data_IF_196491664319
#
_entry.id   IF_196491664319
#
_cell.length_a   1.000
_cell.length_b   1.000
_cell.length_c   1.000
_cell.angle_alpha   90.00
_cell.angle_beta   90.00
_cell.angle_gamma   90.00
#
_symmetry.space_group_name_H-M   'P 1'
#
loop_
_entity.id
_entity.type
_entity.pdbx_description
1 polymer ?
#
# COMPACT_ATOMS: atom_id res chain seq x y z
N UNK A 1 -7.49 1.82 -43.64
CA UNK A 1 -8.51 0.88 -43.39
C UNK A 1 -9.08 1.30 -41.86
N UNK A 2 -10.09 1.15 -41.70
CA UNK A 2 -11.34 1.26 -40.34
C UNK A 2 -11.36 0.19 -39.50
N UNK A 3 -12.29 0.67 -38.49
CA UNK A 3 -13.10 -0.40 -37.82
C UNK A 3 -14.44 0.20 -38.07
N UNK A 4 -15.22 -1.23 -37.86
CA UNK A 4 -16.47 -0.95 -38.37
C UNK A 4 -17.57 -2.25 -37.51
N UNK A 5 -18.83 -1.76 -37.16
CA UNK A 5 -19.58 -2.91 -36.18
C UNK A 5 -19.84 -3.77 -37.20
N UNK A 6 -19.93 -4.84 -36.68
CA UNK A 6 -19.64 -6.53 -37.45
C UNK A 6 -21.07 -6.47 -37.60
N UNK A 7 -21.87 -6.49 -36.31
CA UNK A 7 -23.16 -6.36 -36.22
C UNK A 7 -24.19 -5.77 -37.29
N UNK A 8 -24.11 -4.55 -37.25
CA UNK A 8 -24.09 -3.47 -38.56
C UNK A 8 -24.66 -4.19 -39.95
N UNK A 9 -23.45 -5.22 -40.37
CA UNK A 9 -23.31 -6.25 -41.65
C UNK A 9 -24.36 -6.69 -41.55
N UNK A 10 -24.63 -7.35 -40.70
CA UNK A 10 -25.86 -8.60 -39.90
C UNK A 10 -27.50 -8.05 -40.26
N UNK A 11 -27.50 -6.95 -39.84
CA UNK A 11 -28.97 -6.58 -38.86
C UNK A 11 -28.93 -5.14 -39.55
N UNK A 12 -30.04 -5.24 -40.95
CA UNK A 12 -30.38 -3.50 -41.46
C UNK A 12 -30.83 -2.53 -40.33
N UNK A 13 -31.03 -2.42 -39.23
CA UNK A 13 -32.06 -1.53 -38.38
C UNK A 13 -31.77 -1.40 -37.10
N UNK A 14 -30.42 -2.46 -36.54
CA UNK A 14 -29.86 -2.46 -35.14
C UNK A 14 -29.85 -1.25 -34.58
N UNK A 15 -29.97 -0.15 -34.63
CA UNK A 15 -29.44 1.12 -34.56
C UNK A 15 -27.79 1.60 -34.00
N UNK A 16 -26.77 0.54 -34.98
CA UNK A 16 -25.59 0.90 -34.57
C UNK A 16 -25.23 1.91 -35.36
N UNK A 17 -24.46 2.85 -35.64
CA UNK A 17 -23.55 3.92 -36.71
C UNK A 17 -23.41 3.02 -37.47
N UNK A 18 -23.71 3.57 -38.47
CA UNK A 18 -23.64 3.66 -40.43
C UNK A 18 -22.46 3.92 -40.29
N UNK A 19 -21.23 3.06 -40.68
CA UNK A 19 -20.43 3.50 -41.09
C UNK A 19 -18.83 3.06 -40.61
N UNK A 20 -17.48 3.78 -40.71
CA UNK A 20 -16.77 2.97 -40.27
C UNK A 20 -15.86 4.43 -39.08
N UNK A 21 -15.06 4.34 -38.10
CA UNK A 21 -13.87 5.03 -37.61
C UNK A 21 -12.84 5.03 -38.20
N UNK A 22 -11.96 5.56 -38.94
CA UNK A 22 -10.45 5.99 -39.19
C UNK A 22 -9.89 5.21 -38.17
N UNK A 23 -9.30 4.28 -38.13
CA UNK A 23 -7.96 3.12 -37.71
C UNK A 23 -7.17 4.31 -36.68
N UNK A 24 -6.42 5.32 -37.29
CA UNK A 24 -5.90 6.39 -36.90
C UNK A 24 -6.46 7.36 -35.99
N UNK A 25 -7.84 7.71 -36.32
CA UNK A 25 -8.35 8.45 -35.25
C UNK A 25 -8.72 7.96 -34.12
N UNK A 26 -9.16 6.43 -34.02
CA UNK A 26 -9.21 5.50 -32.89
C UNK A 26 -8.16 5.58 -32.36
N UNK A 27 -7.16 5.00 -32.74
CA UNK A 27 -5.56 4.76 -32.35
C UNK A 27 -5.31 6.62 -31.33
N UNK A 28 -5.20 7.67 -32.39
CA UNK A 28 -5.28 8.81 -31.57
C UNK A 28 -5.64 9.20 -30.20
N UNK A 29 -7.40 8.89 -30.48
CA UNK A 29 -7.80 9.05 -29.21
C UNK A 29 -7.67 7.96 -27.65
N UNK A 30 -7.65 6.98 -28.09
CA UNK A 30 -6.79 5.69 -27.23
C UNK A 30 -5.82 6.23 -26.65
N UNK A 31 -4.60 6.33 -27.70
CA UNK A 31 -3.13 6.56 -27.47
C UNK A 31 -3.23 8.07 -26.48
N UNK A 32 -4.29 8.88 -26.85
CA UNK A 32 -3.75 10.32 -25.87
C UNK A 32 -4.60 9.83 -24.20
N UNK A 33 -5.77 9.50 -24.29
CA UNK A 33 -6.11 8.67 -22.96
C UNK A 33 -5.74 8.00 -22.12
N UNK A 34 -4.81 6.93 -22.61
CA UNK A 34 -4.02 5.60 -22.12
C UNK A 34 -3.04 6.91 -21.66
N UNK A 35 -2.33 7.52 -21.99
CA UNK A 35 -1.49 8.20 -21.58
C UNK A 35 -1.56 8.92 -20.56
N UNK A 36 -2.76 10.14 -20.76
CA UNK A 36 -3.33 10.62 -19.65
C UNK A 36 -3.48 9.98 -18.21
N UNK A 37 -4.02 8.59 -18.14
CA UNK A 37 -4.13 7.58 -17.66
C UNK A 37 -2.69 6.99 -16.50
N UNK A 38 -2.50 6.46 -17.37
CA UNK A 38 -0.42 6.28 -16.97
C UNK A 38 -0.16 7.35 -16.45
N UNK A 39 -0.14 8.37 -16.94
CA UNK A 39 0.35 9.51 -16.00
C UNK A 39 -0.03 9.21 -14.78
N UNK A 40 -1.10 9.30 -14.70
CA UNK A 40 -1.85 10.37 -13.25
C UNK A 40 -1.88 9.30 -12.39
N UNK A 41 -1.58 7.44 -12.85
CA UNK A 41 -1.28 6.23 -11.91
C UNK A 41 0.04 6.00 -11.26
N UNK A 42 1.11 6.78 -12.21
CA UNK A 42 2.10 6.84 -11.83
C UNK A 42 2.59 7.85 -10.74
N UNK A 43 1.83 8.87 -11.03
CA UNK A 43 2.02 9.94 -9.96
C UNK A 43 1.18 9.54 -8.59
N UNK A 44 0.53 9.01 -8.43
CA UNK A 44 -0.39 8.24 -7.44
C UNK A 44 0.02 7.19 -6.68
N UNK A 45 1.24 6.17 -8.05
CA UNK A 45 1.69 5.15 -7.46
C UNK A 45 3.03 5.67 -6.51
N UNK A 46 3.85 6.79 -7.07
CA UNK A 46 4.86 7.61 -6.42
C UNK A 46 4.25 8.17 -4.98
N UNK A 47 3.47 8.28 -5.03
CA UNK A 47 3.06 9.02 -3.79
C UNK A 47 2.70 7.90 -2.64
N UNK A 48 1.96 6.63 -3.39
CA UNK A 48 2.09 5.24 -2.45
C UNK A 48 3.54 5.05 -1.93
N UNK A 49 4.37 5.03 -3.17
CA UNK A 49 5.92 4.36 -2.54
C UNK A 49 6.52 5.19 -1.39
N UNK A 50 5.99 6.46 -1.77
CA UNK A 50 7.14 7.83 -0.37
C UNK A 50 6.22 7.56 1.00
N UNK A 51 4.76 7.17 1.01
CA UNK A 51 3.96 6.65 1.92
C UNK A 51 4.47 5.05 2.51
N UNK A 52 4.61 4.24 2.01
CA UNK A 52 5.31 3.01 2.19
C UNK A 52 6.44 2.96 2.83
N UNK A 53 7.48 3.72 2.56
CA UNK A 53 8.70 3.85 2.78
C UNK A 53 8.57 4.92 3.79
N UNK A 54 7.83 5.51 4.06
CA UNK A 54 7.76 6.64 5.29
C UNK A 54 7.02 5.12 6.60
N UNK A 55 5.86 4.85 6.11
CA UNK A 55 5.57 3.38 6.90
C UNK A 55 6.50 2.10 7.66
N UNK A 56 7.41 1.96 6.51
CA UNK A 56 8.49 1.29 7.00
C UNK A 56 9.70 1.93 7.59
N UNK A 57 9.94 3.09 7.33
CA UNK A 57 10.93 3.25 8.62
C UNK A 57 10.35 3.62 9.80
N UNK A 58 8.60 4.06 9.61
CA UNK A 58 8.32 4.06 11.53
C UNK A 58 8.06 2.80 11.46
N UNK A 59 8.06 1.74 11.26
CA UNK A 59 7.78 0.31 11.73
C UNK A 59 9.21 -0.20 12.26
N UNK A 60 10.20 0.29 11.70
CA UNK A 60 11.77 -0.23 11.84
C UNK A 60 12.32 0.36 13.26
N UNK A 61 11.73 1.67 13.30
CA UNK A 61 11.95 2.74 14.55
C UNK A 61 11.05 2.22 15.80
N UNK A 62 10.26 1.52 15.68
CA UNK A 62 9.38 1.25 16.42
C UNK A 62 9.61 0.01 16.80
N UNK A 63 10.45 -1.57 16.18
CA UNK A 63 10.67 -2.21 16.14
C UNK A 63 12.23 -2.40 17.08
N UNK A 64 13.06 -0.95 16.53
CA UNK A 64 14.53 -1.25 17.73
C UNK A 64 14.09 -0.54 18.89
N UNK A 65 12.80 -0.28 18.89
CA UNK A 65 12.47 1.07 20.51
C UNK A 65 11.89 -0.36 21.36
N UNK A 66 11.14 -1.41 21.01
CA UNK A 66 10.63 -2.77 21.04
C UNK A 66 12.12 -3.45 21.95
N UNK A 67 12.96 -3.89 20.55
CA UNK A 67 14.43 -4.00 20.99
C UNK A 67 14.79 -3.58 22.65
N UNK A 68 15.32 -2.65 22.91
CA UNK A 68 15.34 -1.92 23.88
C UNK A 68 14.71 -2.14 24.88
N UNK A 69 13.66 -1.84 24.83
CA UNK A 69 12.35 -2.38 26.21
C UNK A 69 12.65 -3.70 26.30
N UNK A 70 12.26 -4.61 25.54
CA UNK A 70 12.85 -6.13 25.72
C UNK A 70 14.15 -6.14 26.84
N UNK A 71 15.32 -5.72 26.73
CA UNK A 71 16.09 -6.05 26.90
C UNK A 71 16.25 -4.79 28.43
N UNK A 72 15.46 -4.11 28.42
CA UNK A 72 15.77 -2.96 29.99
C UNK A 72 14.76 -4.36 30.69
N UNK A 73 13.38 -4.50 30.08
CA UNK A 73 12.48 -5.64 31.10
C UNK A 73 13.36 -6.83 31.63
N UNK A 74 14.25 -7.46 31.08
CA UNK A 74 14.77 -8.72 31.20
C UNK A 74 15.96 -8.41 32.22
N UNK A 75 16.42 -6.81 32.34
CA UNK A 75 17.19 -6.58 33.23
C UNK A 75 16.88 -6.10 34.77
N UNK A 76 15.65 -5.60 34.33
CA UNK A 76 14.73 -5.35 36.02
C UNK A 76 14.28 -6.77 36.45
N UNK A 77 14.15 -7.88 35.84
CA UNK A 77 13.85 -9.45 35.89
C UNK A 77 15.35 -9.50 36.78
N UNK A 78 15.91 -9.42 36.56
CA UNK A 78 17.30 -9.74 37.27
C UNK A 78 17.56 -8.65 38.00
N UNK A 79 17.58 -8.03 38.18
CA UNK A 79 17.65 -6.86 39.02
C UNK A 79 16.61 -6.90 40.54
N UNK A 80 15.23 -7.64 40.32
CA UNK A 80 14.29 -8.34 41.05
C UNK A 80 14.91 -9.38 42.09
N UNK A 81 15.64 -10.45 41.29
CA UNK A 81 15.86 -11.87 41.84
C UNK A 81 17.29 -11.37 42.78
N UNK A 82 18.43 -10.53 42.25
CA UNK A 82 19.42 -9.49 43.06
C UNK A 82 19.17 -9.16 44.38
N UNK A 83 17.51 -8.13 44.34
CA UNK A 83 17.50 -8.01 45.62
C UNK A 83 16.99 -8.82 46.35
N UNK A 84 16.07 -9.53 46.07
CA UNK A 84 15.94 -10.56 46.92
C UNK A 84 16.99 -11.45 47.76
N UNK A 85 18.26 -12.08 46.84
CA UNK A 85 19.03 -12.64 47.39
C UNK A 85 20.06 -11.62 48.54
N UNK A 86 20.57 -10.36 48.17
CA UNK A 86 20.89 -9.46 49.00
C UNK A 86 20.15 -9.21 50.38
N UNK A 87 19.25 -8.84 50.40
CA UNK A 87 18.16 -9.12 51.33
C UNK A 87 17.97 -10.13 52.40
N UNK A 88 17.69 -11.30 51.51
CA UNK A 88 18.27 -12.91 52.43
C UNK A 88 19.23 -13.08 53.20
N UNK A 89 21.02 -12.44 52.77
CA UNK A 89 21.61 -12.08 52.77
C UNK A 89 22.15 -11.10 54.30
N UNK A 90 21.20 -10.43 54.59
CA UNK A 90 20.97 -9.31 55.27
C UNK A 90 22.12 -8.19 54.89
N UNK A 91 22.00 -8.19 53.83
CA UNK A 91 22.87 -6.70 52.96
C UNK A 91 21.88 -5.84 52.92
N UNK A 92 21.09 -5.95 52.48
CA UNK A 92 19.71 -4.57 52.55
C UNK A 92 18.35 -4.56 53.66
N UNK A 93 18.25 -3.77 53.91
CA UNK A 93 16.82 -3.62 54.63
C UNK A 93 15.67 -4.49 53.88
N UNK A 94 14.52 -4.70 54.80
CA UNK A 94 13.47 -5.16 54.35
C UNK A 94 12.61 -3.94 53.57
N UNK A 95 12.95 -2.68 54.20
CA UNK A 95 12.46 -1.51 53.92
C UNK A 95 12.74 -1.07 52.56
N UNK A 96 13.91 -1.19 52.18
CA UNK A 96 14.65 -0.84 51.29
C UNK A 96 14.53 -2.28 50.25
N UNK A 97 14.18 -3.18 50.38
CA UNK A 97 14.22 -4.43 49.48
C UNK A 97 12.37 -4.47 48.93
N UNK A 98 11.61 -3.87 49.85
CA UNK A 98 10.04 -3.43 49.75
C UNK A 98 10.14 -2.42 48.87
N UNK A 99 10.79 -1.21 48.96
CA UNK A 99 11.05 -0.07 47.85
C UNK A 99 11.51 -0.46 46.44
N UNK A 100 12.23 -1.18 46.57
CA UNK A 100 13.23 -1.82 45.36
C UNK A 100 12.50 -2.77 44.47
N UNK A 101 11.80 -3.64 45.17
CA UNK A 101 10.68 -4.44 44.69
C UNK A 101 9.61 -3.93 44.00
N UNK A 102 8.95 -3.07 44.15
CA UNK A 102 8.08 -2.46 44.22
C UNK A 102 8.25 -1.25 42.68
N UNK A 103 9.33 -0.76 43.00
CA UNK A 103 9.20 0.36 42.08
C UNK A 103 9.74 -0.83 41.05
N UNK A 104 10.88 -1.58 40.87
CA UNK A 104 11.18 -2.94 39.35
C UNK A 104 9.79 -3.43 39.03
N UNK A 105 8.42 -3.47 39.84
CA UNK A 105 7.52 -4.17 39.33
C UNK A 105 6.80 -3.46 38.56
N UNK A 106 6.83 -2.28 38.90
CA UNK A 106 5.86 -0.85 38.37
C UNK A 106 6.83 -1.20 37.18
N UNK A 107 8.13 -0.81 36.84
CA UNK A 107 8.71 -0.67 35.58
C UNK A 107 8.48 -1.73 35.02
N UNK A 108 8.41 -3.03 35.06
CA UNK A 108 8.20 -4.05 34.24
C UNK A 108 6.81 -4.04 33.60
N UNK A 109 5.57 -3.70 34.30
CA UNK A 109 4.08 -3.49 33.62
C UNK A 109 4.31 -2.04 32.59
N UNK A 110 5.06 -1.00 33.00
CA UNK A 110 4.51 -0.35 31.84
C UNK A 110 5.63 -0.64 30.85
N UNK A 111 6.60 -1.29 31.36
CA UNK A 111 7.52 -1.70 29.35
C UNK A 111 6.61 -2.64 28.49
N UNK A 112 5.53 -3.56 29.76
CA UNK A 112 4.89 -4.29 28.98
C UNK A 112 4.05 -3.49 28.19
N UNK A 113 3.23 -2.56 29.40
CA UNK A 113 2.24 -1.46 28.34
C UNK A 113 2.40 -0.84 26.97
N UNK A 114 3.99 -0.43 27.21
CA UNK A 114 4.91 0.30 25.99
C UNK A 114 4.83 -0.44 24.56
N UNK A 115 5.21 -2.14 25.06
CA UNK A 115 5.67 -3.30 23.95
C UNK A 115 4.06 -3.25 23.68
N UNK A 116 2.89 -3.42 23.74
CA UNK A 116 1.64 -3.48 23.38
C UNK A 116 1.29 -2.32 22.56
N UNK A 117 1.39 -1.30 22.81
CA UNK A 117 1.49 -0.22 21.98
C UNK A 117 2.02 -0.48 20.85
N UNK A 118 3.55 -0.19 20.97
CA UNK A 118 4.19 -0.57 19.61
C UNK A 118 3.95 -1.53 18.97
N UNK A 119 3.33 -2.71 19.35
CA UNK A 119 2.89 -3.96 18.48
C UNK A 119 1.28 -3.25 17.49
N UNK A 120 0.52 -2.82 18.13
CA UNK A 120 -0.67 -2.20 17.57
C UNK A 120 -0.36 -1.18 16.42
N UNK A 121 1.06 -0.17 16.67
CA UNK A 121 1.10 0.72 15.28
C UNK A 121 2.09 0.07 14.41
N UNK A 122 2.97 -0.94 15.47
CA UNK A 122 3.08 -1.66 13.51
C UNK A 122 2.19 -2.32 12.52
N UNK A 123 1.14 -2.99 13.69
CA UNK A 123 0.08 -3.69 12.78
C UNK A 123 -0.43 -2.55 12.31
N UNK A 124 -1.04 -1.55 12.60
CA UNK A 124 -1.83 -0.59 11.95
C UNK A 124 -0.71 -0.16 10.38
N UNK A 125 0.99 -0.01 10.71
CA UNK A 125 1.37 0.40 9.54
C UNK A 125 1.92 -0.74 8.44
N UNK A 126 1.56 -1.80 8.60
CA UNK A 126 2.29 -3.09 7.85
C UNK A 126 0.64 -3.26 6.88
N UNK A 127 -0.71 -2.84 6.94
CA UNK A 127 -1.92 -3.05 5.94
C UNK A 127 -1.52 -2.79 4.72
N UNK A 128 -1.66 -3.92 4.14
CA UNK A 128 -0.83 -4.20 2.63
C UNK A 128 -1.51 -2.73 1.84
N UNK A 129 -0.66 -2.44 0.62
CA UNK A 129 -1.16 -2.28 -0.87
C UNK A 129 -0.78 -3.33 -1.77
N UNK A 130 -1.50 -3.26 -3.30
CA UNK A 130 -1.21 -4.20 -3.90
C UNK A 130 0.26 -3.48 -5.24
N UNK A 131 1.06 -5.10 -5.13
CA UNK A 131 2.21 -4.81 -6.54
C UNK A 131 2.21 -4.56 -7.71
N UNK A 132 1.53 -3.98 -8.24
CA UNK A 132 1.69 -3.76 -9.55
C UNK A 132 3.38 -3.86 -10.19
N UNK A 133 4.07 -3.88 -11.24
CA UNK A 133 5.28 -3.79 -11.75
C UNK A 133 5.33 -2.31 -12.33
N UNK A 134 5.22 -1.33 -11.36
CA UNK A 134 5.32 0.30 -11.78
C UNK A 134 6.66 0.73 -12.41
N UNK A 135 7.65 -0.07 -12.09
CA UNK A 135 8.88 0.34 -12.30
C UNK A 135 9.21 0.04 -13.87
N UNK A 136 8.61 -1.41 -14.37
CA UNK A 136 8.44 -1.42 -15.74
C UNK A 136 7.41 -0.59 -16.58
N UNK A 137 6.31 -0.15 -15.79
CA UNK A 137 5.92 0.84 -16.60
C UNK A 137 6.43 2.34 -17.10
N UNK A 138 6.85 2.82 -15.84
CA UNK A 138 7.52 3.77 -15.84
C UNK A 138 8.82 3.75 -16.82
N UNK A 139 9.76 2.70 -17.49
CA UNK A 139 10.77 2.77 -18.44
C UNK A 139 10.01 2.26 -19.58
N UNK A 140 8.82 2.03 -19.61
CA UNK A 140 8.26 2.10 -21.07
C UNK A 140 7.51 3.64 -21.59
N UNK A 141 6.83 3.76 -20.31
CA UNK A 141 6.53 5.44 -20.43
C UNK A 141 7.59 6.85 -20.88
N UNK A 142 8.91 6.37 -20.58
CA UNK A 142 10.12 7.25 -20.31
C UNK A 142 10.43 7.12 -22.17
N UNK A 143 9.90 5.67 -22.59
CA UNK A 143 10.60 5.65 -23.84
C UNK A 143 9.66 6.03 -24.86
N UNK A 144 8.63 6.47 -24.48
CA UNK A 144 7.58 6.98 -25.47
C UNK A 144 6.55 5.95 -25.86
N UNK A 145 7.30 4.72 -25.41
CA UNK A 145 6.66 3.32 -25.85
C UNK A 145 5.07 2.73 -24.62
N UNK A 146 3.85 2.74 -25.57
CA UNK A 146 2.86 2.33 -25.64
C UNK A 146 2.55 0.76 -24.87
N UNK A 147 2.74 -0.29 -23.96
CA UNK A 147 2.78 -1.43 -23.48
C UNK A 147 1.54 -1.96 -23.83
N UNK A 148 1.46 -2.92 -25.25
CA UNK A 148 0.23 -3.84 -25.47
C UNK A 148 -0.26 -4.32 -24.12
N UNK A 149 0.83 -4.96 -23.39
CA UNK A 149 0.10 -5.37 -22.09
C UNK A 149 -0.35 -4.05 -21.18
N UNK A 150 -0.15 -3.61 -20.73
CA UNK A 150 -0.67 -2.27 -19.94
C UNK A 150 -1.96 -1.99 -20.54
N UNK A 151 -1.46 -1.62 -21.84
CA UNK A 151 -3.63 -1.23 -22.50
C UNK A 151 -4.44 -2.68 -22.29
N UNK A 152 -4.10 -3.79 -22.37
CA UNK A 152 -4.86 -5.03 -22.19
C UNK A 152 -5.04 -5.46 -20.39
N UNK A 153 -4.43 -4.67 -19.47
CA UNK A 153 -4.46 -4.69 -18.35
C UNK A 153 -5.30 -3.30 -17.65
N UNK A 154 -5.27 -2.67 -18.03
CA UNK A 154 -5.85 -1.43 -17.74
C UNK A 154 -7.70 -0.95 -18.39
N UNK A 155 -7.63 -1.15 -19.56
CA UNK A 155 -8.85 -1.20 -20.34
C UNK A 155 -9.19 -2.48 -20.62
N UNK A 156 -10.72 -2.04 -19.86
CA UNK A 156 -12.14 -3.40 -19.96
C UNK A 156 -12.75 -3.18 -21.50
N UNK A 157 -13.28 -2.39 -21.97
CA UNK A 157 -14.26 -1.92 -22.87
C UNK A 157 -13.83 -0.36 -23.58
N UNK A 158 -13.74 -0.63 -25.07
CA UNK A 158 -13.77 0.59 -25.97
C UNK A 158 -14.66 0.82 -26.53
N UNK A 159 -16.21 1.93 -26.34
CA UNK A 159 -17.19 2.17 -26.94
C UNK A 159 -16.95 2.96 -28.07
N UNK A 160 -17.01 2.84 -29.16
CA UNK A 160 -17.39 3.90 -30.32
C UNK A 160 -18.35 4.40 -30.41
N UNK A 161 -19.10 5.49 -30.73
CA UNK A 161 -20.47 6.12 -30.63
C UNK A 161 -20.66 6.57 -32.37
N UNK A 162 -19.61 7.54 -32.41
CA UNK A 162 -19.24 7.70 -33.60
C UNK A 162 -18.55 8.12 -34.83
N UNK A 163 -17.62 9.00 -35.18
CA UNK A 163 -16.71 8.88 -36.05
C UNK A 163 -15.35 9.25 -35.34
N UNK A 164 -15.49 9.87 -33.72
CA UNK A 164 -14.87 10.72 -33.15
C UNK A 164 -15.14 10.44 -31.75
N UNK A 165 -15.77 9.95 -31.59
CA UNK A 165 -16.52 10.34 -29.63
C UNK A 165 -16.32 8.40 -29.73
N UNK A 166 -15.55 8.36 -28.33
CA UNK A 166 -15.27 6.81 -28.19
C UNK A 166 -15.13 7.23 -26.48
N UNK A 167 -15.70 6.18 -25.78
CA UNK A 167 -15.84 5.96 -24.50
C UNK A 167 -14.41 4.57 -24.03
N UNK A 168 -14.08 4.86 -23.07
CA UNK A 168 -12.84 4.16 -22.51
C UNK A 168 -12.97 3.67 -20.97
N UNK A 169 -13.74 2.17 -20.82
CA UNK A 169 -14.19 1.55 -19.82
C UNK A 169 -12.47 1.37 -19.14
N UNK A 170 -12.14 1.71 -17.84
CA UNK A 170 -11.21 1.44 -17.38
C UNK A 170 -11.44 0.04 -15.71
N UNK A 171 -10.95 -0.44 -16.37
CA UNK A 171 -10.74 -1.91 -15.52
C UNK A 171 -10.87 -1.77 -13.71
N UNK A 172 -10.11 -0.70 -13.04
CA UNK A 172 -9.61 -0.09 -12.21
C UNK A 172 -10.20 0.90 -11.23
N UNK A 173 -11.18 1.18 -12.00
CA UNK A 173 -12.42 2.48 -11.78
C UNK A 173 -13.56 1.73 -10.99
N UNK A 174 -14.14 0.67 -11.09
CA UNK A 174 -15.32 0.72 -10.35
C UNK A 174 -15.16 -0.32 -8.90
N UNK A 175 -13.92 0.25 -8.30
CA UNK A 175 -13.66 -0.55 -6.89
C UNK A 175 -13.07 0.26 -5.50
N UNK A 176 -13.26 1.86 -5.75
CA UNK A 176 -12.03 2.16 -4.48
C UNK A 176 -13.47 2.77 -3.81
N UNK A 177 -14.44 2.57 -3.30
CA UNK A 177 -15.08 2.58 -2.19
C UNK A 177 -15.80 1.71 -1.33
N UNK A 178 -15.39 1.00 -1.47
CA UNK A 178 -15.57 -0.35 -0.40
C UNK A 178 -14.54 -0.64 0.14
N UNK A 179 -13.86 -0.64 1.24
CA UNK A 179 -13.36 -0.78 2.19
C UNK A 179 -13.79 -0.49 3.56
N UNK A 180 -14.55 -0.63 3.94
CA UNK A 180 -15.01 -0.11 5.61
C UNK A 180 -14.30 -0.91 6.63
#
# INVERSE_FOLDING_TARGET
>A
DGYCCSYRYKEKDCGCMKGKIQALILEEIVSKEIHLYTESFLEKEQTRMVEQRVRESICQSLLERKKKLKAEQQKNKISKMQCYERHKQGIIEKEEYLSKREFLTQRVKNIEQEILIIEDKIQENTALGHHLNVDKLREAVAKGELVLDWINEVIDKIYVYDKDTVEIVWKFEEGDEKDG
#
